data_IF_707822615771
#
_entry.id   IF_707822615771
#
_cell.length_a   1.000
_cell.length_b   1.000
_cell.length_c   1.000
_cell.angle_alpha   90.00
_cell.angle_beta   90.00
_cell.angle_gamma   90.00
#
_symmetry.space_group_name_H-M   'P 1'
#
loop_
_entity.id
_entity.type
_entity.pdbx_description
1 polymer ?
#
# COMPACT_ATOMS: atom_id res chain seq x y z
N UNK A 1 -13.56 10.47 -4.47
CA UNK A 1 -14.71 10.71 -2.40
C UNK A 1 -13.77 11.07 -2.43
N UNK A 2 -13.70 12.26 -1.42
CA UNK A 2 -12.66 13.20 -0.95
C UNK A 2 -11.62 12.06 -0.15
N UNK A 3 -9.99 12.28 -0.19
CA UNK A 3 -8.86 11.70 0.57
C UNK A 3 -8.46 10.79 -0.39
N UNK A 4 -9.29 9.62 -0.79
CA UNK A 4 -8.29 8.80 -1.72
C UNK A 4 -8.69 9.47 -2.93
N UNK A 5 -6.98 8.89 -3.63
CA UNK A 5 -6.98 9.13 -5.02
C UNK A 5 -8.21 8.04 -6.07
N UNK A 6 -8.45 6.69 -5.56
CA UNK A 6 -8.98 5.47 -5.69
C UNK A 6 -8.65 4.28 -6.83
N UNK A 7 -7.20 4.68 -6.70
CA UNK A 7 -6.05 3.61 -7.57
C UNK A 7 -4.89 2.68 -7.00
N UNK A 8 -4.72 1.93 -7.17
CA UNK A 8 -3.01 1.69 -7.00
C UNK A 8 -2.72 1.17 -8.10
N UNK A 9 -1.32 1.81 -8.18
CA UNK A 9 -0.18 1.46 -9.38
C UNK A 9 0.44 -0.10 -8.68
N UNK A 10 0.31 -1.39 -9.59
CA UNK A 10 1.03 -2.69 -9.60
C UNK A 10 1.94 -2.77 -10.15
N UNK A 11 2.97 -3.18 -10.25
CA UNK A 11 4.51 -3.41 -10.83
C UNK A 11 4.44 -4.59 -10.39
N UNK A 12 5.05 -5.40 -11.55
CA UNK A 12 5.65 -6.18 -12.02
C UNK A 12 7.46 -6.17 -12.07
N UNK A 13 7.52 -6.72 -11.22
CA UNK A 13 9.36 -6.68 -11.55
C UNK A 13 10.11 -7.48 -12.23
N UNK A 14 9.77 -8.60 -12.27
CA UNK A 14 10.42 -9.80 -13.48
C UNK A 14 9.72 -9.43 -14.37
N UNK A 15 8.85 -8.82 -15.51
CA UNK A 15 9.12 -8.19 -16.76
C UNK A 15 8.91 -6.99 -17.28
N UNK A 16 9.00 -5.96 -15.87
CA UNK A 16 8.91 -4.62 -15.94
C UNK A 16 7.78 -4.22 -16.27
N UNK A 17 6.25 -4.59 -16.61
CA UNK A 17 4.97 -4.72 -16.59
C UNK A 17 4.07 -3.42 -15.27
N UNK A 18 3.65 -2.64 -15.60
CA UNK A 18 2.65 -2.08 -15.07
C UNK A 18 1.39 -1.77 -15.34
N UNK A 19 0.41 -1.33 -14.75
CA UNK A 19 -1.10 -1.08 -14.23
C UNK A 19 -1.86 -0.33 -13.45
N UNK A 20 -2.58 0.53 -13.80
CA UNK A 20 -3.40 0.80 -12.44
C UNK A 20 -4.37 0.42 -12.43
N UNK A 21 -4.67 -0.08 -11.35
CA UNK A 21 -6.01 -0.47 -10.97
C UNK A 21 -6.89 0.20 -10.35
N UNK A 22 -8.32 0.25 -10.17
CA UNK A 22 -9.12 1.12 -9.71
C UNK A 22 -9.28 0.19 -8.12
N UNK A 23 -9.65 0.81 -7.23
CA UNK A 23 -9.67 0.19 -5.83
C UNK A 23 -11.09 0.35 -5.87
N UNK A 24 -11.84 -0.30 -4.78
CA UNK A 24 -13.31 -0.52 -5.19
C UNK A 24 -13.61 0.55 -3.58
N UNK A 25 -14.64 1.40 -4.21
CA UNK A 25 -15.22 2.11 -2.90
C UNK A 25 -15.49 1.40 -1.79
N UNK A 26 -16.19 0.44 -1.65
CA UNK A 26 -16.33 -0.35 0.07
C UNK A 26 -15.65 -0.49 0.38
N UNK A 27 -14.13 -1.27 -0.20
CA UNK A 27 -12.76 -1.38 0.31
C UNK A 27 -12.57 -0.01 0.87
N UNK A 28 -12.30 1.01 0.18
CA UNK A 28 -11.80 2.41 0.63
C UNK A 28 -12.25 2.57 1.89
N UNK A 29 -13.89 2.86 2.00
CA UNK A 29 -14.58 2.89 2.81
C UNK A 29 -14.05 1.92 4.32
N UNK A 30 -14.15 0.42 4.12
CA UNK A 30 -14.06 -0.50 5.18
C UNK A 30 -12.71 -0.79 5.92
N UNK A 31 -11.34 -0.11 4.93
CA UNK A 31 -10.28 -0.18 5.25
C UNK A 31 -9.49 0.37 5.20
N UNK A 32 -10.30 1.84 4.87
CA UNK A 32 -9.87 3.30 5.16
C UNK A 32 -8.57 4.13 4.57
N UNK A 33 -7.74 3.59 4.58
CA UNK A 33 -6.14 3.70 3.39
C UNK A 33 -4.81 3.22 4.63
N UNK A 34 -3.74 3.46 3.81
CA UNK A 34 -2.93 2.62 4.70
C UNK A 34 -2.76 1.11 4.89
N UNK A 35 -2.44 1.12 6.36
CA UNK A 35 -1.64 -0.12 6.73
C UNK A 35 -3.48 -0.94 6.07
N UNK A 36 -5.04 -0.56 6.89
CA UNK A 36 -5.77 -1.17 6.22
C UNK A 36 -5.79 -1.90 4.53
N UNK A 37 -5.68 -1.00 3.78
CA UNK A 37 -5.70 -1.24 2.02
C UNK A 37 -4.41 -2.09 2.03
N UNK A 38 -3.06 -1.85 2.80
CA UNK A 38 -1.85 -2.62 2.07
C UNK A 38 -2.09 -4.21 2.88
N UNK A 39 -2.81 -4.23 3.97
CA UNK A 39 -3.20 -5.49 4.76
C UNK A 39 -4.30 -6.64 3.56
N UNK A 40 -5.33 -5.63 3.20
CA UNK A 40 -6.46 -6.70 2.47
C UNK A 40 -5.68 -6.84 1.06
N UNK A 41 -4.86 -5.98 0.54
CA UNK A 41 -4.19 -6.22 -0.69
C UNK A 41 -2.98 -7.54 -0.41
N UNK A 42 -2.48 -7.60 0.46
CA UNK A 42 -1.34 -8.98 0.66
C UNK A 42 -2.01 -10.11 1.34
N UNK A 43 -2.89 -9.92 1.91
CA UNK A 43 -3.87 -11.59 2.07
C UNK A 43 -4.86 -11.54 0.93
N UNK A 44 -5.11 -10.72 -0.03
CA UNK A 44 -5.75 -10.97 -1.20
C UNK A 44 -5.01 -11.96 -2.00
N UNK A 45 -3.64 -11.54 -2.33
CA UNK A 45 -2.74 -11.97 -3.16
C UNK A 45 -1.77 -12.93 -2.63
N UNK A 46 -1.75 -13.18 -0.78
CA UNK A 46 -0.62 -14.16 -0.70
C UNK A 46 -1.46 -15.29 -0.36
N UNK A 47 -1.09 -16.24 -1.24
CA UNK A 47 -1.41 -18.04 -0.87
C UNK A 47 -1.01 -18.52 0.23
N UNK A 48 -1.20 -18.37 1.53
CA UNK A 48 -0.45 -19.26 2.52
C UNK A 48 0.73 -19.25 3.17
N UNK A 49 1.49 -19.67 3.45
CA UNK A 49 3.05 -19.87 4.08
C UNK A 49 3.90 -19.53 2.61
N UNK A 50 3.95 -17.97 2.53
CA UNK A 50 5.34 -17.70 1.68
C UNK A 50 6.50 -17.60 1.95
N UNK A 51 7.90 -17.80 1.35
CA UNK A 51 8.82 -17.71 1.80
C UNK A 51 9.05 -16.07 1.94
N UNK A 52 9.51 -15.44 2.60
CA UNK A 52 10.06 -13.95 2.63
C UNK A 52 10.88 -13.50 1.21
N UNK A 53 11.87 -14.49 1.02
CA UNK A 53 12.79 -14.01 0.36
C UNK A 53 12.59 -14.19 -1.41
N UNK A 54 11.80 -14.90 -1.40
CA UNK A 54 11.27 -15.43 -2.35
C UNK A 54 10.41 -14.04 -3.54
N UNK A 55 10.69 -14.65 -5.39
CA UNK A 55 9.40 -13.49 -5.66
C UNK A 55 8.24 -13.63 -5.71
N UNK A 56 7.49 -14.30 -5.07
CA UNK A 56 5.93 -14.50 -4.48
C UNK A 56 5.95 -13.70 -3.56
N UNK A 57 7.25 -12.44 -2.61
CA UNK A 57 6.39 -11.84 -1.26
C UNK A 57 6.78 -10.58 -2.03
N UNK A 58 5.23 -9.75 -2.33
CA UNK A 58 5.37 -8.75 -2.70
C UNK A 58 5.00 -7.75 -1.81
N UNK A 59 5.45 -6.41 -1.99
CA UNK A 59 5.98 -5.43 -1.21
C UNK A 59 4.72 -4.62 -1.60
N UNK A 60 3.71 -3.79 -0.68
CA UNK A 60 2.38 -3.30 -0.40
C UNK A 60 2.74 -1.94 0.36
N UNK A 61 2.85 -0.63 -0.87
CA UNK A 61 3.18 0.45 0.00
C UNK A 61 2.10 1.41 -0.72
N UNK A 62 1.31 2.22 0.82
CA UNK A 62 -0.10 2.34 0.85
C UNK A 62 0.14 3.89 1.75
N UNK A 63 -0.57 4.45 1.26
CA UNK A 63 -1.03 5.78 1.91
C UNK A 63 -2.91 6.20 2.76
N UNK A 64 -2.42 6.82 3.65
CA UNK A 64 -3.64 7.05 4.31
C UNK A 64 -4.60 8.21 3.58
N UNK A 65 -5.89 8.61 3.52
CA UNK A 65 -6.89 9.23 3.08
C UNK A 65 -6.71 10.89 3.17
N UNK A 66 -5.58 11.18 4.28
CA UNK A 66 -5.13 12.58 4.92
C UNK A 66 -3.69 12.80 4.53
N UNK A 67 -3.17 12.06 3.74
CA UNK A 67 -1.83 12.05 3.45
C UNK A 67 -1.58 13.14 2.29
N UNK A 68 -0.43 14.09 2.01
CA UNK A 68 -0.66 15.02 1.51
C UNK A 68 -2.12 16.08 1.73
N UNK A 69 -2.78 16.11 2.81
CA UNK A 69 -3.68 17.35 3.24
C UNK A 69 -3.02 18.24 4.19
N UNK A 70 -3.20 19.35 4.20
CA UNK A 70 -3.38 20.71 5.28
C UNK A 70 -3.08 20.22 6.96
N UNK A 71 -3.53 18.83 6.94
CA UNK A 71 -3.52 18.43 8.57
C UNK A 71 -2.30 18.17 9.05
N UNK A 72 -1.95 18.13 9.71
CA UNK A 72 -0.43 18.49 10.52
C UNK A 72 -0.12 17.05 10.84
N UNK A 73 1.08 16.91 10.61
CA UNK A 73 1.82 15.74 10.14
C UNK A 73 1.23 14.32 9.60
N UNK A 74 0.47 14.75 8.27
CA UNK A 74 -0.27 13.72 7.89
C UNK A 74 0.91 13.28 6.63
N UNK A 75 2.09 13.65 6.67
CA UNK A 75 3.28 12.82 5.31
C UNK A 75 3.58 11.54 5.69
N UNK A 76 3.02 10.71 6.21
CA UNK A 76 3.20 9.02 6.15
C UNK A 76 2.43 8.18 5.62
N UNK A 77 3.39 7.22 5.30
CA UNK A 77 2.99 6.26 4.60
C UNK A 77 3.29 5.02 5.36
N UNK A 78 2.97 3.64 5.04
CA UNK A 78 3.63 1.98 5.00
C UNK A 78 4.06 1.63 4.17
N UNK A 79 4.36 0.65 4.74
CA UNK A 79 4.73 -0.65 3.96
C UNK A 79 4.38 -2.09 4.62
N UNK A 80 3.82 -2.64 4.09
CA UNK A 80 3.43 -4.05 4.32
C UNK A 80 3.53 -5.49 3.52
N UNK A 81 4.32 -6.14 4.00
CA UNK A 81 4.67 -7.82 3.31
C UNK A 81 5.02 -8.65 4.21
N UNK A 82 5.66 -9.50 4.03
CA UNK A 82 5.96 -10.65 4.78
C UNK A 82 7.24 -10.84 5.26
N UNK A 83 7.75 -10.83 7.06
CA UNK A 83 9.01 -10.56 7.08
C UNK A 83 9.50 -11.64 6.92
N UNK A 84 11.13 -11.47 6.51
CA UNK A 84 12.84 -12.29 6.29
C UNK A 84 12.77 -12.85 7.87
N UNK A 85 12.75 -11.33 8.96
CA UNK A 85 13.18 -11.82 10.30
C UNK A 85 12.51 -12.79 11.16
N UNK A 86 11.16 -12.49 11.14
CA UNK A 86 10.20 -13.04 11.59
C UNK A 86 9.03 -14.55 11.14
N UNK A 87 9.39 -13.90 9.75
CA UNK A 87 8.38 -14.75 8.93
C UNK A 87 6.82 -14.78 9.00
N UNK A 88 6.56 -13.83 9.59
CA UNK A 88 5.52 -13.38 9.67
C UNK A 88 4.86 -11.70 9.07
N UNK A 89 3.44 -11.42 9.27
CA UNK A 89 3.07 -10.16 8.79
C UNK A 89 4.39 -9.23 9.48
N UNK A 90 4.54 -8.12 8.47
CA UNK A 90 4.86 -7.20 8.85
C UNK A 90 4.27 -5.64 7.97
N UNK A 91 4.52 -4.83 9.41
CA UNK A 91 4.17 -3.32 8.63
C UNK A 91 5.34 -2.04 9.40
N UNK A 92 5.42 -1.48 8.87
CA UNK A 92 6.35 -0.22 8.52
C UNK A 92 5.65 0.76 8.54
N UNK A 93 6.04 2.12 9.05
CA UNK A 93 5.63 3.16 9.25
C UNK A 93 6.92 4.11 8.48
N UNK A 94 6.57 5.59 7.92
CA UNK A 94 7.41 6.21 7.28
C UNK A 94 6.74 7.82 7.60
N UNK A 95 7.56 8.73 7.48
CA UNK A 95 7.03 9.87 7.53
C UNK A 95 7.98 10.85 5.79
N UNK A 96 8.00 12.38 5.88
CA UNK A 96 8.48 13.07 5.04
C UNK A 96 7.60 13.09 3.69
N UNK A 97 8.24 13.35 2.55
CA UNK A 97 7.43 13.74 1.07
C UNK A 97 7.09 12.65 0.65
N UNK A 98 7.69 11.55 0.37
CA UNK A 98 7.58 10.49 -0.26
C UNK A 98 5.82 10.12 -0.34
N UNK A 99 5.25 9.89 0.80
CA UNK A 99 3.39 9.93 1.09
C UNK A 99 2.89 10.72 0.81
N UNK A 100 3.30 11.61 0.48
CA UNK A 100 2.52 13.15 -0.24
C UNK A 100 2.89 12.61 -2.00
N UNK A 101 4.06 12.71 -2.13
CA UNK A 101 3.93 12.59 -3.55
C UNK A 101 3.52 11.69 -4.63
N UNK A 102 3.11 10.17 -3.81
CA UNK A 102 2.76 9.57 -3.95
C UNK A 102 1.23 9.42 -4.38
N UNK A 103 0.61 10.39 -3.54
CA UNK A 103 -0.43 10.69 -3.50
C UNK A 103 -1.09 11.71 -4.30
N UNK A 104 -0.33 12.70 -4.12
CA UNK A 104 -0.50 13.59 -5.79
C UNK A 104 -0.51 13.19 -7.26
N UNK A 105 0.74 12.32 -7.22
CA UNK A 105 0.75 10.97 -8.44
C UNK A 105 -0.96 10.43 -8.67
N UNK A 106 -1.88 10.39 -8.00
CA UNK A 106 -3.06 10.40 -8.36
C UNK A 106 -3.03 8.88 -7.63
N UNK A 107 -2.33 8.22 -6.92
CA UNK A 107 -2.32 6.57 -6.66
C UNK A 107 -2.38 6.37 -4.87
N UNK A 108 -3.24 5.69 -4.37
CA UNK A 108 -3.03 5.58 -3.03
C UNK A 108 -1.96 4.45 -2.24
N UNK A 109 -1.02 3.67 -3.40
CA UNK A 109 -0.30 2.61 -3.29
C UNK A 109 0.04 2.18 -4.74
#
# INVERSE_FOLDING_TARGET
MLGWSGYVLRVNLDDGSFRREPIKKDLLRSAIGGVGLATDFMFGEARGRIDPLSRGNAIHIFTGPFTGTPIVSSGRFCLVTTSPLTNYYLQSHCGGQFGPELKYSGHDG
#
